data_IF_641397121188
#
_entry.id   IF_641397121188
#
_cell.length_a   1.000
_cell.length_b   1.000
_cell.length_c   1.000
_cell.angle_alpha   90.00
_cell.angle_beta   90.00
_cell.angle_gamma   90.00
#
_symmetry.space_group_name_H-M   'P 1'
#
loop_
_entity.id
_entity.type
_entity.pdbx_description
1 polymer ?
#
# COMPACT_ATOMS: atom_id res chain seq x y z
N UNK A 1 -12.06 -29.16 20.38
CA UNK A 1 -11.48 -28.41 19.78
C UNK A 1 -11.90 -28.74 18.07
N UNK A 2 -12.25 -27.61 17.31
CA UNK A 2 -12.93 -27.70 16.24
C UNK A 2 -11.50 -27.96 15.12
N UNK A 3 -11.61 -28.39 13.70
CA UNK A 3 -10.05 -28.44 12.68
C UNK A 3 -10.77 -27.27 11.90
N UNK A 4 -9.81 -26.25 11.84
CA UNK A 4 -9.43 -25.64 10.88
C UNK A 4 -9.52 -25.69 9.55
N UNK A 5 -10.32 -25.38 8.74
CA UNK A 5 -10.30 -25.82 7.07
C UNK A 5 -9.81 -24.56 6.57
N UNK A 6 -8.06 -24.75 6.20
CA UNK A 6 -7.72 -23.99 5.19
C UNK A 6 -7.49 -24.11 4.28
N UNK A 7 -7.74 -23.01 3.14
CA UNK A 7 -8.20 -23.38 1.54
C UNK A 7 -6.06 -23.11 0.93
N UNK A 8 -6.25 -24.67 0.38
CA UNK A 8 -4.81 -24.22 0.20
C UNK A 8 -5.06 -23.96 -1.04
N UNK A 9 -3.52 -22.86 -1.54
CA UNK A 9 -2.93 -22.48 -2.74
C UNK A 9 -1.97 -23.11 -3.38
N UNK A 10 -2.24 -23.72 -4.69
CA UNK A 10 -1.35 -24.58 -5.20
C UNK A 10 -0.18 -24.00 -5.70
N UNK A 11 0.72 -23.82 -5.52
CA UNK A 11 2.58 -23.63 -5.70
C UNK A 11 2.06 -23.47 -7.35
N UNK A 12 1.82 -22.86 -8.41
CA UNK A 12 1.60 -23.00 -9.71
C UNK A 12 2.65 -22.10 -10.42
N UNK A 13 4.02 -21.80 -9.63
CA UNK A 13 4.46 -20.87 -10.43
C UNK A 13 4.45 -19.49 -10.15
N UNK A 14 2.87 -18.81 -9.55
CA UNK A 14 2.78 -17.96 -9.30
C UNK A 14 3.30 -17.42 -7.68
N UNK A 15 3.53 -16.14 -7.54
CA UNK A 15 4.08 -15.78 -6.51
C UNK A 15 2.77 -15.94 -5.22
N UNK A 16 2.75 -16.11 -3.96
CA UNK A 16 1.72 -16.33 -2.88
C UNK A 16 2.14 -15.20 -2.30
N UNK A 17 0.77 -14.74 -1.88
CA UNK A 17 1.11 -13.79 -0.56
C UNK A 17 0.84 -14.38 0.94
N UNK A 18 1.61 -14.73 1.80
CA UNK A 18 0.93 -15.07 2.90
C UNK A 18 0.84 -14.25 4.06
N UNK A 19 0.40 -14.56 5.39
CA UNK A 19 0.53 -14.23 6.72
C UNK A 19 1.95 -13.48 7.14
N UNK A 20 2.55 -12.73 7.40
CA UNK A 20 3.96 -12.61 8.17
C UNK A 20 3.87 -13.00 9.69
N UNK A 21 2.98 -13.62 10.30
CA UNK A 21 2.68 -13.69 11.58
C UNK A 21 2.86 -15.63 11.52
N UNK A 22 1.95 -15.76 10.69
CA UNK A 22 1.85 -17.59 10.24
C UNK A 22 1.88 -18.39 9.11
N UNK A 23 2.02 -17.41 8.31
CA UNK A 23 2.39 -17.97 7.10
C UNK A 23 1.48 -18.94 6.35
N UNK A 24 0.32 -18.41 6.87
CA UNK A 24 -1.15 -18.78 6.39
C UNK A 24 -1.19 -18.07 4.76
N UNK A 25 -1.29 -19.07 3.85
CA UNK A 25 -1.40 -18.52 2.62
C UNK A 25 -3.33 -17.83 1.97
N UNK A 26 -2.92 -16.38 1.56
CA UNK A 26 -4.07 -15.20 1.93
C UNK A 26 -4.22 -14.92 0.19
N UNK A 27 -2.86 -14.86 -0.70
CA UNK A 27 -3.69 -14.64 -2.16
C UNK A 27 -2.94 -14.80 -2.90
N UNK A 28 -3.14 -14.90 -4.36
CA UNK A 28 -1.86 -15.01 -5.50
C UNK A 28 -1.45 -13.71 -5.94
N UNK A 29 -0.25 -13.63 -6.09
CA UNK A 29 0.03 -12.24 -6.36
C UNK A 29 -0.79 -11.65 -7.79
N UNK A 30 -1.00 -12.32 -8.70
CA UNK A 30 -2.21 -12.49 -9.92
C UNK A 30 -3.37 -11.86 -9.84
N UNK A 31 -3.79 -12.14 -8.64
CA UNK A 31 -5.05 -11.41 -7.66
C UNK A 31 -4.92 -10.20 -7.67
N UNK A 32 -3.73 -8.99 -7.93
CA UNK A 32 -3.53 -7.90 -7.10
C UNK A 32 -3.70 -7.21 -8.83
N UNK A 33 -4.43 -5.86 -8.24
CA UNK A 33 -5.59 -5.10 -9.42
C UNK A 33 -4.55 -4.09 -9.19
N UNK A 34 -3.84 -3.62 -8.33
CA UNK A 34 -3.04 -2.33 -8.06
C UNK A 34 -2.26 -2.39 -6.61
N UNK A 35 -0.99 -1.65 -7.11
CA UNK A 35 0.08 -2.27 -6.20
C UNK A 35 0.37 -0.35 -5.28
N UNK A 36 -0.59 0.66 -6.01
CA UNK A 36 -0.05 2.21 -5.62
C UNK A 36 -1.19 2.84 -4.32
N UNK A 37 -2.18 1.52 -3.92
CA UNK A 37 -2.43 1.92 -2.70
C UNK A 37 -1.86 2.14 -1.90
N UNK A 38 -2.50 2.63 -0.53
CA UNK A 38 -1.78 3.45 0.49
C UNK A 38 -3.11 3.17 1.93
N UNK A 39 -2.31 2.48 2.93
CA UNK A 39 -3.47 2.77 4.23
C UNK A 39 -2.75 3.49 5.30
N UNK A 40 -3.28 3.29 6.39
CA UNK A 40 -3.07 4.32 7.91
C UNK A 40 -1.30 4.02 7.82
N UNK A 41 -0.91 2.71 7.35
CA UNK A 41 0.44 2.59 7.70
C UNK A 41 1.69 2.48 6.52
N UNK A 42 1.20 3.11 5.40
CA UNK A 42 1.93 3.54 4.49
C UNK A 42 1.38 2.45 3.43
N UNK A 43 2.01 1.50 2.62
CA UNK A 43 1.78 1.22 1.15
C UNK A 43 1.23 -0.52 1.27
N UNK A 44 -0.30 0.17 0.48
CA UNK A 44 -1.02 -1.47 0.61
C UNK A 44 -0.99 -1.79 -0.97
N UNK A 45 -1.75 -3.18 -0.93
CA UNK A 45 -2.24 -3.59 -2.09
C UNK A 45 -3.66 -3.86 -2.23
N UNK A 46 -4.46 -3.69 -3.63
CA UNK A 46 -5.54 -4.01 -3.84
C UNK A 46 -5.68 -5.09 -4.34
N UNK A 47 -6.44 -6.09 -3.87
CA UNK A 47 -6.41 -7.83 -4.23
C UNK A 47 -8.41 -7.23 -5.03
N UNK A 48 -8.22 -8.46 -5.87
CA UNK A 48 -9.18 -9.19 -6.92
C UNK A 48 -10.28 -10.36 -5.26
N UNK A 49 -9.41 -11.25 -4.91
CA UNK A 49 -9.69 -12.42 -4.31
C UNK A 49 -8.79 -12.58 -3.11
N UNK A 50 -9.09 -12.98 -2.02
CA UNK A 50 -8.37 -13.21 -0.69
C UNK A 50 -9.19 -14.74 -0.18
N UNK A 51 -8.51 -15.61 -0.18
CA UNK A 51 -8.79 -16.52 0.85
C UNK A 51 -8.19 -16.70 2.14
N UNK A 52 -8.67 -17.51 3.29
CA UNK A 52 -8.06 -17.50 4.61
C UNK A 52 -8.13 -16.50 5.30
N UNK A 53 -9.19 -15.45 4.93
CA UNK A 53 -9.56 -14.61 6.03
C UNK A 53 -10.76 -14.47 6.62
N UNK A 54 -10.79 -13.94 7.97
CA UNK A 54 -12.20 -13.60 8.28
C UNK A 54 -12.39 -11.93 8.23
N UNK A 55 -14.10 -12.04 7.95
CA UNK A 55 -14.70 -10.77 7.93
C UNK A 55 -15.07 -9.99 9.24
N UNK A 56 -14.25 -8.70 9.76
CA UNK A 56 -15.03 -8.12 10.77
C UNK A 56 -16.04 -7.14 10.64
N UNK A 57 -16.56 -6.28 12.18
CA UNK A 57 -18.33 -5.81 11.49
C UNK A 57 -17.63 -4.60 10.39
N UNK A 58 -18.88 -4.04 10.17
CA UNK A 58 -19.12 -3.01 8.94
C UNK A 58 -18.93 -1.69 9.86
N UNK A 59 -17.95 -1.04 9.16
CA UNK A 59 -17.33 0.39 9.31
C UNK A 59 -17.56 1.57 8.23
N UNK A 60 -18.36 2.49 8.11
CA UNK A 60 -18.28 3.59 7.47
C UNK A 60 -17.11 4.58 7.41
N UNK A 61 -16.37 4.49 6.22
CA UNK A 61 -15.31 5.39 6.75
C UNK A 61 -15.23 6.60 5.47
N UNK A 62 -15.23 7.47 6.21
CA UNK A 62 -14.40 8.62 5.07
C UNK A 62 -13.53 8.68 4.61
N UNK A 63 -13.22 8.78 3.30
CA UNK A 63 -11.65 9.01 2.89
C UNK A 63 -12.02 9.84 1.58
N UNK A 64 -10.75 9.95 1.43
CA UNK A 64 -9.89 11.27 0.18
C UNK A 64 -11.10 10.64 -1.42
N UNK A 65 -11.66 10.16 -1.07
CA UNK A 65 -12.73 9.61 -2.86
C UNK A 65 -13.83 9.54 -2.18
N UNK A 66 -14.17 9.73 -0.44
CA UNK A 66 -15.34 9.95 -0.66
C UNK A 66 -15.84 8.81 0.89
N UNK A 67 -17.09 8.42 0.71
CA UNK A 67 -17.65 8.13 1.89
C UNK A 67 -17.82 6.21 1.38
N UNK A 68 -17.04 5.19 2.22
CA UNK A 68 -17.03 4.01 1.86
C UNK A 68 -17.60 3.36 3.46
N UNK A 69 -18.61 1.93 2.87
CA UNK A 69 -18.73 1.05 3.62
C UNK A 69 -17.42 0.11 3.58
N UNK A 70 -17.04 -0.43 4.70
CA UNK A 70 -15.63 -1.27 4.62
C UNK A 70 -16.28 -2.36 5.68
N UNK A 71 -15.04 -3.63 5.85
CA UNK A 71 -15.19 -4.33 6.85
C UNK A 71 -13.39 -4.65 7.14
N UNK A 72 -12.96 -4.92 8.53
CA UNK A 72 -11.80 -5.19 8.76
C UNK A 72 -11.40 -6.75 8.19
N UNK A 73 -10.49 -6.69 8.00
CA UNK A 73 -10.29 -8.56 7.42
C UNK A 73 -8.81 -8.69 8.52
N UNK A 74 -8.94 -10.05 9.06
CA UNK A 74 -8.19 -10.82 9.69
C UNK A 74 -7.76 -11.99 9.21
N UNK A 75 -6.49 -12.69 9.74
CA UNK A 75 -5.87 -13.80 9.44
C UNK A 75 -6.79 -14.89 9.94
N UNK A 76 -7.24 -15.94 9.19
CA UNK A 76 -8.62 -17.05 10.39
C UNK A 76 -7.18 -17.70 10.95
N UNK A 77 -6.01 -18.41 10.88
CA UNK A 77 -5.28 -19.14 11.54
C UNK A 77 -4.89 -18.40 13.03
N UNK A 78 -4.09 -16.83 12.88
CA UNK A 78 -3.91 -16.07 14.08
C UNK A 78 -4.47 -15.26 14.60
N UNK A 79 -5.71 -14.39 13.88
CA UNK A 79 -6.35 -13.53 14.10
C UNK A 79 -5.76 -12.35 14.09
N UNK A 80 -4.62 -11.87 13.48
CA UNK A 80 -3.52 -10.82 12.96
C UNK A 80 -4.70 -9.59 12.19
N UNK A 81 -4.55 -8.41 12.38
CA UNK A 81 -5.60 -7.77 11.77
C UNK A 81 -4.35 -7.59 9.92
N UNK A 82 -4.98 -7.68 9.02
CA UNK A 82 -4.37 -8.19 7.67
C UNK A 82 -4.51 -6.75 6.84
N UNK A 83 -5.74 -6.08 6.89
CA UNK A 83 -6.39 -4.82 6.55
C UNK A 83 -7.55 -5.10 6.16
N UNK A 84 -8.77 -4.20 5.41
CA UNK A 84 -9.79 -4.48 5.09
C UNK A 84 -10.76 -4.50 3.42
N UNK A 85 -11.85 -4.84 3.52
CA UNK A 85 -12.44 -5.06 2.46
C UNK A 85 -13.54 -4.01 2.37
N UNK A 86 -13.60 -3.65 0.69
CA UNK A 86 -14.65 -2.56 0.89
C UNK A 86 -16.07 -3.53 0.09
N UNK A 87 -16.99 -2.83 1.11
CA UNK A 87 -18.46 -3.38 0.89
C UNK A 87 -19.56 -2.25 -0.28
N UNK A 88 -19.02 -1.60 0.13
CA UNK A 88 -19.83 -0.26 -0.46
C UNK A 88 -19.03 0.77 -0.94
N UNK A 89 -19.23 1.82 -2.20
CA UNK A 89 -19.08 3.02 -2.04
C UNK A 89 -20.05 3.95 -2.72
N UNK A 90 -20.39 5.02 -1.60
CA UNK A 90 -21.37 6.09 -2.30
C UNK A 90 -21.14 6.21 -3.53
N UNK A 91 -19.82 6.72 -3.83
CA UNK A 91 -19.03 7.41 -4.82
C UNK A 91 -19.51 6.61 -6.38
N UNK A 92 -20.44 6.85 -7.19
CA UNK A 92 -20.22 5.72 -8.38
C UNK A 92 -18.81 5.68 -8.57
N UNK A 93 -18.09 6.39 -9.56
CA UNK A 93 -16.78 6.50 -9.81
C UNK A 93 -15.64 5.78 -8.69
N UNK A 94 -16.22 5.20 -7.68
CA UNK A 94 -14.96 4.60 -6.54
C UNK A 94 -15.69 3.02 -6.22
N UNK A 95 -16.88 2.40 -7.20
CA UNK A 95 -17.61 1.19 -7.09
C UNK A 95 -16.94 -0.16 -7.25
N UNK A 96 -15.88 0.59 -8.47
CA UNK A 96 -14.96 -0.84 -9.11
C UNK A 96 -13.85 -0.84 -7.93
N UNK A 97 -13.87 -0.37 -6.14
CA UNK A 97 -13.07 -1.00 -4.98
C UNK A 97 -14.05 -1.89 -4.46
N UNK A 98 -15.35 -1.77 -4.53
CA UNK A 98 -16.86 -2.76 -4.48
C UNK A 98 -16.51 -4.34 -4.07
N UNK A 99 -16.37 -5.25 -2.95
CA UNK A 99 -15.63 -6.66 -2.83
C UNK A 99 -14.12 -6.75 -2.88
N UNK A 100 -13.41 -5.96 -2.97
CA UNK A 100 -11.90 -5.80 -3.68
C UNK A 100 -10.93 -5.50 -2.13
N UNK A 101 -10.12 -6.01 -1.85
CA UNK A 101 -9.20 -5.90 -0.56
C UNK A 101 -7.94 -5.56 -0.64
N UNK A 102 -8.06 -3.99 0.45
CA UNK A 102 -6.51 -3.60 0.44
C UNK A 102 -6.11 -4.55 1.55
N UNK A 103 -4.87 -4.96 1.49
CA UNK A 103 -4.31 -5.53 1.74
C UNK A 103 -3.04 -4.61 2.78
N UNK A 104 -2.33 -4.68 3.99
CA UNK A 104 -0.85 -3.47 4.26
C UNK A 104 0.15 -4.78 4.21
N UNK A 105 1.18 -4.17 3.54
CA UNK A 105 2.49 -4.96 3.27
C UNK A 105 3.12 -4.65 4.45
N UNK A 106 2.76 -4.63 4.98
CA UNK A 106 3.87 -4.79 6.74
C UNK A 106 3.55 -5.90 6.89
N UNK A 107 2.39 -6.53 7.02
CA UNK A 107 1.95 -7.96 7.47
C UNK A 107 2.00 -9.06 6.98
N UNK A 108 2.30 -8.87 5.69
CA UNK A 108 2.37 -9.59 4.41
C UNK A 108 3.31 -10.24 3.78
N UNK A 109 3.99 -11.36 3.71
CA UNK A 109 5.38 -11.77 2.66
C UNK A 109 4.90 -12.06 1.17
N UNK A 110 5.63 -12.38 0.61
CA UNK A 110 5.36 -12.70 -0.88
C UNK A 110 6.25 -13.54 -1.22
N UNK A 111 5.94 -15.05 -1.41
CA UNK A 111 7.27 -16.29 -1.38
C UNK A 111 6.75 -16.40 -3.41
N UNK A 112 8.11 -16.41 -4.07
CA UNK A 112 8.06 -17.04 -5.35
C UNK A 112 8.41 -18.66 -5.15
N UNK A 113 7.64 -19.13 -6.54
CA UNK A 113 8.18 -20.83 -5.89
C UNK A 113 9.11 -21.00 -7.29
N UNK A 114 10.38 -20.56 -6.73
CA UNK A 114 12.03 -20.33 -7.46
C UNK A 114 12.84 -19.80 -7.04
N UNK A 115 12.85 -19.10 -5.88
CA UNK A 115 13.95 -18.45 -4.73
C UNK A 115 14.25 -18.99 -3.83
N UNK A 116 15.57 -19.81 -3.73
CA UNK A 116 15.97 -20.33 -2.55
C UNK A 116 15.95 -19.18 -1.25
N UNK A 117 16.46 -20.02 0.12
CA UNK A 117 16.34 -18.93 0.85
C UNK A 117 17.35 -18.04 1.07
N UNK A 118 17.09 -16.99 1.65
CA UNK A 118 17.60 -15.65 1.54
C UNK A 118 17.35 -15.10 3.03
N UNK A 119 17.71 -15.76 4.19
CA UNK A 119 17.26 -15.25 5.38
C UNK A 119 18.73 -13.77 5.56
N UNK A 120 18.37 -12.96 6.01
CA UNK A 120 19.36 -12.15 6.84
C UNK A 120 19.30 -10.96 6.18
N UNK A 121 19.03 -9.91 6.98
CA UNK A 121 19.63 -8.41 7.06
C UNK A 121 19.29 -7.54 6.12
N UNK A 122 19.02 -6.48 6.19
CA UNK A 122 19.19 -5.37 7.39
C UNK A 122 18.30 -4.34 7.35
N UNK A 123 18.01 -3.84 8.42
CA UNK A 123 17.50 -2.55 8.90
C UNK A 123 18.62 -1.53 8.26
N UNK A 124 18.62 -0.11 7.87
CA UNK A 124 19.42 0.93 7.65
C UNK A 124 20.39 1.08 6.80
N UNK A 125 20.22 2.20 5.98
CA UNK A 125 21.15 3.04 5.73
C UNK A 125 20.93 4.01 4.07
N UNK A 126 20.18 4.73 4.63
CA UNK A 126 20.53 6.01 3.07
C UNK A 126 21.70 6.62 3.06
N UNK A 127 22.22 6.32 1.99
CA UNK A 127 23.43 6.99 1.96
C UNK A 127 23.41 8.42 1.38
N UNK A 128 23.55 9.26 2.09
CA UNK A 128 23.42 10.70 1.60
C UNK A 128 24.61 10.59 0.51
N UNK A 129 24.09 11.32 -0.38
CA UNK A 129 24.88 11.25 -1.41
C UNK A 129 25.14 12.76 -1.82
N UNK A 130 25.79 13.22 -1.25
CA UNK A 130 26.24 14.88 -1.47
C UNK A 130 27.34 15.37 -2.70
N UNK A 131 27.02 15.65 -3.87
CA UNK A 131 27.82 15.96 -4.78
C UNK A 131 27.26 17.26 -5.55
N UNK A 132 27.71 18.37 -4.91
CA UNK A 132 29.18 19.13 -4.76
C UNK A 132 29.56 19.25 -6.54
N UNK A 133 29.35 19.90 -7.37
CA UNK A 133 30.01 20.51 -8.44
C UNK A 133 30.07 22.10 -8.25
N UNK A 134 31.46 22.44 -7.67
CA UNK A 134 32.61 23.96 -8.53
C UNK A 134 32.30 24.30 -9.60
N UNK A 135 32.26 25.75 -9.92
CA UNK A 135 32.78 26.37 -11.27
C UNK A 135 32.18 27.86 -11.19
N UNK A 136 32.14 28.80 -10.53
CA UNK A 136 32.96 29.79 -10.98
C UNK A 136 32.57 30.91 -12.13
N UNK A 137 32.89 32.00 -11.89
CA UNK A 137 32.70 33.51 -13.09
C UNK A 137 31.46 33.99 -13.02
N UNK A 138 30.88 34.82 -13.13
CA UNK A 138 31.69 36.34 -12.66
C UNK A 138 30.95 37.82 -13.39
N UNK A 139 30.54 38.59 -12.66
CA UNK A 139 30.33 39.98 -12.86
C UNK A 139 29.07 40.42 -12.04
N UNK A 140 29.45 41.71 -11.30
CA UNK A 140 29.25 42.91 -10.38
C UNK A 140 28.53 44.06 -11.55
N UNK A 141 27.78 45.09 -10.82
CA UNK A 141 27.41 46.56 -11.33
C UNK A 141 26.38 46.33 -11.72
N UNK A 142 25.48 47.12 -9.99
CA UNK A 142 24.82 48.27 -9.92
C UNK A 142 24.37 48.62 -11.59
N UNK A 143 23.12 49.62 -11.21
CA UNK A 143 22.79 51.22 -10.83
C UNK A 143 21.24 51.07 -11.10
N UNK A 144 21.15 52.30 -10.32
CA UNK A 144 19.63 53.45 -10.51
C UNK A 144 18.81 52.98 -10.23
N UNK A 145 18.06 53.37 -9.17
CA UNK A 145 16.41 54.20 -9.06
C UNK A 145 16.54 55.21 -9.78
N UNK A 146 15.09 54.77 -10.57
CA UNK A 146 14.32 55.94 -10.72
C UNK A 146 13.39 55.99 -10.58
N UNK A 147 12.42 57.17 -9.52
CA UNK A 147 11.00 57.13 -9.53
C UNK A 147 10.04 57.64 -10.13
N UNK A 148 8.87 57.43 -10.53
CA UNK A 148 7.76 58.44 -11.07
C UNK A 148 6.53 57.46 -10.63
N UNK A 149 5.57 58.46 -10.02
CA UNK A 149 4.51 58.94 -10.20
C UNK A 149 3.27 59.07 -11.04
N UNK A 150 2.29 59.29 -10.92
CA UNK A 150 0.90 59.51 -11.94
C UNK A 150 0.01 58.31 -11.70
N UNK A 151 -1.39 58.33 -12.40
CA UNK A 151 -2.46 58.54 -12.03
C UNK A 151 -3.03 58.37 -13.11
N UNK A 152 -4.76 58.13 -12.45
CA UNK A 152 -5.82 58.38 -13.67
C UNK A 152 -6.43 56.85 -14.41
N UNK A 153 -7.73 56.24 -14.59
CA UNK A 153 -9.02 57.02 -14.28
C UNK A 153 -9.40 56.19 -14.04
#
# INVERSE_FOLDING_TARGET
>A
MGRLLLVSLPATGAVIYRCKHCDTPLAYGTDIISKMFRCKNGKAYLFGKMVNVNVGEKDDRMMTTGMHTVCDIFCVACGSILGWKYLAAVEKAQRYKEGKFILDRGVVVAASPGGGAGAGAAHGMWPDHQQQTSGDDDGDDQDSDEESSDHQD
#
